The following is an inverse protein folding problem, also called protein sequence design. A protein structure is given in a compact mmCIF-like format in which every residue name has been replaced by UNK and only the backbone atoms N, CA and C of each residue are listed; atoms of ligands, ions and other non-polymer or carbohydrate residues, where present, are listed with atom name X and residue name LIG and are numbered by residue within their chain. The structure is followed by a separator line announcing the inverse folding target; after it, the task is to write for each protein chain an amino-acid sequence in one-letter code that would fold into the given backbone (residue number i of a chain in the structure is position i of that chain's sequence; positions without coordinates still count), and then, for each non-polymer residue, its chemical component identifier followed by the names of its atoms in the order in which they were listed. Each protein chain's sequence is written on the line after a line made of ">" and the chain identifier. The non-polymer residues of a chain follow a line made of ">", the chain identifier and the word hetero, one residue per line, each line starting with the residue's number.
data_IF_586512231625
#
_entry.id   IF_586512231625
#
_cell.length_a   1.000
_cell.length_b   1.000
_cell.length_c   1.000
_cell.angle_alpha   90.00
_cell.angle_beta   90.00
_cell.angle_gamma   90.00
#
_symmetry.space_group_name_H-M   'P 1'
#
loop_
_entity.id
_entity.type
_entity.pdbx_description
1 polymer ?
#
# COMPACT_ATOMS: atom_id res chain seq x y z
N UNK A 1 9.83 13.24 -9.47
CA UNK A 1 8.98 13.25 -10.41
C UNK A 1 8.12 14.33 -10.26
N UNK A 2 7.92 14.90 -11.65
CA UNK A 2 7.54 16.37 -11.88
C UNK A 2 5.81 15.92 -12.81
N UNK A 3 5.44 14.93 -12.10
CA UNK A 3 4.17 14.75 -12.88
C UNK A 3 3.18 15.07 -11.82
N UNK A 4 1.99 15.38 -12.15
CA UNK A 4 0.25 15.34 -11.13
C UNK A 4 0.14 13.84 -11.34
N UNK A 5 -0.18 13.39 -9.99
CA UNK A 5 -0.25 11.93 -9.19
C UNK A 5 -1.90 12.42 -9.61
N UNK A 6 -2.42 11.37 -10.53
CA UNK A 6 -3.55 10.89 -11.40
C UNK A 6 -4.41 9.89 -9.98
N UNK A 7 -5.21 10.52 -9.54
CA UNK A 7 -6.36 10.02 -8.07
C UNK A 7 -7.60 9.33 -8.74
N UNK A 8 -7.87 8.20 -8.50
CA UNK A 8 -9.52 7.57 -8.55
C UNK A 8 -9.72 7.43 -7.26
N UNK A 9 -10.96 7.42 -6.96
CA UNK A 9 -12.04 7.55 -5.80
C UNK A 9 -12.84 6.55 -5.84
N UNK A 10 -12.87 5.48 -4.95
CA UNK A 10 -13.57 4.63 -5.17
C UNK A 10 -14.34 4.34 -3.72
N UNK A 11 -16.29 4.92 -3.66
CA UNK A 11 -16.24 4.75 -2.14
C UNK A 11 -17.90 4.96 -2.44
N UNK A 12 -18.99 4.16 -2.26
CA UNK A 12 -20.29 4.10 -2.37
C UNK A 12 -20.76 5.68 -2.05
N UNK A 13 -20.57 6.20 -0.81
CA UNK A 13 -20.98 7.55 -0.13
C UNK A 13 -20.70 8.90 -1.38
N UNK A 14 -21.62 8.83 -2.05
CA UNK A 14 -21.72 10.28 -2.73
C UNK A 14 -21.18 11.61 -1.94
N UNK A 15 -21.24 11.81 -0.96
CA UNK A 15 -20.98 13.06 -0.07
C UNK A 15 -19.32 12.78 0.22
N UNK A 16 -19.00 11.54 0.48
CA UNK A 16 -17.68 11.17 0.93
C UNK A 16 -16.42 11.74 -0.54
N UNK A 17 -17.32 10.89 -1.62
CA UNK A 17 -16.14 11.33 -2.71
C UNK A 17 -16.47 12.87 -3.20
N UNK A 18 -17.27 13.37 -3.07
CA UNK A 18 -17.64 15.08 -3.51
C UNK A 18 -16.41 15.68 -2.42
N UNK A 19 -16.58 15.39 -0.96
CA UNK A 19 -15.82 15.74 -0.04
C UNK A 19 -13.73 16.02 -0.33
N UNK A 20 -13.95 14.60 -0.80
CA UNK A 20 -12.20 14.18 -1.46
C UNK A 20 -12.15 14.91 -1.95
N UNK A 21 -12.86 14.59 -3.57
CA UNK A 21 -12.43 15.83 -4.57
C UNK A 21 -12.17 16.74 -4.58
N UNK A 22 -13.15 17.78 -3.74
CA UNK A 22 -13.12 19.13 -3.34
C UNK A 22 -11.81 19.34 -2.78
N UNK A 23 -11.15 18.51 -1.40
CA UNK A 23 -10.33 18.54 -0.49
C UNK A 23 -9.08 18.11 -1.37
N UNK A 24 -9.08 17.46 -2.60
CA UNK A 24 -7.58 16.97 -3.55
C UNK A 24 -7.49 18.06 -4.70
N UNK A 25 -8.89 18.50 -4.90
CA UNK A 25 -8.86 19.49 -6.02
C UNK A 25 -8.07 20.90 -6.03
N UNK A 26 -8.23 20.91 -4.70
CA UNK A 26 -7.14 22.08 -3.90
C UNK A 26 -5.42 21.94 -4.20
N UNK A 27 -4.92 20.62 -4.50
CA UNK A 27 -3.67 20.62 -4.66
C UNK A 27 -2.89 20.86 -6.04
N UNK A 28 -1.87 21.23 -6.21
CA UNK A 28 -1.35 21.38 -7.63
C UNK A 28 -1.02 20.35 -8.23
N UNK A 29 -0.51 19.08 -7.61
CA UNK A 29 0.64 18.23 -7.83
C UNK A 29 -0.85 17.06 -7.59
N UNK A 30 -1.82 17.23 -7.55
CA UNK A 30 -2.88 16.09 -7.05
C UNK A 30 -3.49 16.27 -8.12
N UNK A 31 -4.35 15.06 -8.96
CA UNK A 31 -5.84 15.24 -9.63
C UNK A 31 -6.83 14.04 -9.67
N UNK A 32 -8.05 14.85 -9.55
CA UNK A 32 -8.85 13.42 -9.47
C UNK A 32 -9.33 12.65 -10.54
N UNK A 33 -9.31 11.87 -11.36
CA UNK A 33 -9.75 11.44 -12.99
C UNK A 33 -10.69 10.90 -12.81
N UNK A 34 -11.22 10.35 -11.59
CA UNK A 34 -11.99 9.43 -11.80
C UNK A 34 -13.12 9.24 -10.67
N UNK A 35 -14.34 8.70 -10.22
CA UNK A 35 -15.00 8.54 -9.04
C UNK A 35 -15.84 7.34 -9.60
N UNK A 36 -15.88 6.03 -8.58
CA UNK A 36 -16.55 5.27 -8.29
C UNK A 36 -17.54 4.52 -7.27
N UNK A 37 -18.53 4.07 -7.44
CA UNK A 37 -19.18 3.72 -5.89
C UNK A 37 -19.58 2.38 -5.93
N UNK A 38 -18.48 1.21 -6.24
CA UNK A 38 -17.75 0.38 -5.69
C UNK A 38 -17.14 -0.39 -7.00
N UNK A 39 -16.89 -1.60 -6.02
CA UNK A 39 -15.16 -2.04 -6.72
C UNK A 39 -14.97 -2.21 -7.82
N UNK A 40 -16.51 -3.01 -8.52
CA UNK A 40 -16.69 -3.34 -10.08
C UNK A 40 -16.68 -1.84 -10.80
N UNK A 41 -17.14 -1.04 -10.73
CA UNK A 41 -17.21 0.45 -11.20
C UNK A 41 -15.08 1.13 -11.17
N UNK A 42 -15.02 0.70 -9.81
CA UNK A 42 -13.56 0.94 -9.45
C UNK A 42 -12.69 0.55 -10.57
N UNK A 43 -12.66 -0.81 -10.58
CA UNK A 43 -11.59 -1.78 -11.82
C UNK A 43 -11.85 -1.61 -13.01
N UNK A 44 -13.25 -1.15 -13.81
CA UNK A 44 -13.59 -0.39 -15.09
C UNK A 44 -12.44 0.94 -15.70
N UNK A 45 -12.83 1.39 -14.24
CA UNK A 45 -11.83 3.07 -14.32
C UNK A 45 -10.31 3.01 -14.74
N UNK A 46 -9.72 2.21 -13.70
CA UNK A 46 -8.77 2.05 -13.41
C UNK A 46 -8.34 0.93 -14.78
N UNK A 47 -9.00 0.63 -15.09
CA UNK A 47 -8.62 -0.14 -16.67
C UNK A 47 -8.21 0.99 -17.74
N UNK A 48 -9.08 1.78 -17.63
CA UNK A 48 -9.44 2.97 -18.67
C UNK A 48 -8.59 4.47 -18.43
N UNK A 49 -8.49 4.28 -17.60
CA UNK A 49 -7.43 5.78 -16.62
C UNK A 49 -6.37 5.87 -16.40
N UNK A 50 -5.69 4.07 -16.30
CA UNK A 50 -4.68 4.31 -15.56
C UNK A 50 -3.75 5.00 -14.87
N UNK A 51 -4.64 5.41 -13.44
CA UNK A 51 -4.16 6.41 -12.25
C UNK A 51 -2.83 5.44 -11.95
N UNK A 52 -2.24 6.56 -11.04
CA UNK A 52 -1.50 6.19 -10.15
C UNK A 52 -1.56 5.58 -8.11
N UNK A 53 -2.46 6.19 -8.02
CA UNK A 53 -3.23 5.93 -6.66
C UNK A 53 -4.63 5.50 -7.19
N UNK A 54 -5.21 5.09 -5.78
CA UNK A 54 -6.92 4.55 -5.62
C UNK A 54 -6.95 4.76 -4.40
N UNK A 55 -7.52 5.71 -4.06
CA UNK A 55 -8.68 5.53 -2.61
C UNK A 55 -9.86 4.68 -2.87
N UNK A 56 -9.83 4.04 -1.87
CA UNK A 56 -10.70 2.65 -1.91
C UNK A 56 -11.85 2.45 -0.14
N UNK A 57 -12.66 2.55 -0.60
CA UNK A 57 -13.76 2.17 0.52
C UNK A 57 -13.71 0.85 0.77
N UNK A 58 -13.65 0.26 2.15
CA UNK A 58 -13.78 -1.59 2.04
C UNK A 58 -15.62 -1.45 1.90
N UNK A 59 -16.57 -1.10 2.39
CA UNK A 59 -17.59 -1.19 2.49
C UNK A 59 -18.67 -0.92 1.55
N UNK A 60 -18.70 -1.49 0.19
CA UNK A 60 -19.85 -0.83 -1.08
C UNK A 60 -20.12 -2.03 -1.64
N UNK A 61 -21.13 -1.72 -2.02
CA UNK A 61 -22.21 -2.99 -2.68
C UNK A 61 -21.75 -3.64 -3.91
N UNK A 62 -22.13 -4.35 -4.25
CA UNK A 62 -21.55 -5.54 -5.75
C UNK A 62 -20.04 -6.37 -5.54
N UNK A 63 -19.01 -5.55 -5.10
CA UNK A 63 -17.68 -5.55 -5.06
C UNK A 63 -17.35 -4.99 -4.03
N UNK A 64 -16.44 -5.63 -2.45
CA UNK A 64 -16.76 -4.93 -1.42
C UNK A 64 -15.09 -4.13 -1.93
N UNK A 65 -14.40 -3.14 -1.50
CA UNK A 65 -12.68 -3.12 -1.37
C UNK A 65 -11.75 -3.76 -1.33
N UNK A 66 -11.66 -4.50 -0.78
CA UNK A 66 -11.09 -5.68 -0.43
C UNK A 66 -10.74 -6.54 -1.64
N UNK A 67 -11.82 -7.25 -1.68
CA UNK A 67 -12.11 -7.73 -3.15
C UNK A 67 -11.24 -7.22 -4.46
N UNK A 68 -11.99 -5.66 -4.61
CA UNK A 68 -11.59 -4.62 -5.82
C UNK A 68 -10.04 -4.75 -5.50
N UNK A 69 -9.55 -4.47 -4.41
CA UNK A 69 -7.77 -4.67 -4.40
C UNK A 69 -7.20 -5.77 -4.69
N UNK A 70 -7.35 -6.70 -4.22
CA UNK A 70 -6.86 -8.06 -4.97
C UNK A 70 -6.55 -8.12 -6.26
N UNK A 71 -7.96 -7.54 -7.16
CA UNK A 71 -8.09 -7.67 -8.13
C UNK A 71 -7.41 -6.91 -8.86
N UNK A 72 -7.29 -5.80 -8.44
CA UNK A 72 -5.81 -4.70 -9.06
C UNK A 72 -4.62 -5.08 -9.06
N UNK A 73 -4.49 -5.58 -7.14
CA UNK A 73 -3.18 -6.29 -7.48
C UNK A 73 -2.53 -7.69 -8.44
N UNK A 74 -3.46 -8.50 -9.42
CA UNK A 74 -2.98 -8.92 -10.31
C UNK A 74 -2.69 -8.58 -11.61
N UNK A 75 -3.12 -7.21 -11.72
CA UNK A 75 -2.32 -6.62 -13.06
C UNK A 75 -1.13 -6.20 -13.09
N UNK A 76 -0.58 -6.44 -14.16
CA UNK A 76 1.09 -6.29 -14.45
C UNK A 76 1.65 -4.82 -14.26
N UNK A 77 0.51 -3.95 -14.14
CA UNK A 77 1.20 -2.74 -13.34
C UNK A 77 0.08 -2.04 -12.59
N UNK A 78 -0.11 -2.52 -11.58
CA UNK A 78 -1.14 -2.20 -10.33
C UNK A 78 -1.04 -0.83 -10.12
N UNK A 79 -2.21 0.17 -9.97
CA UNK A 79 -1.88 1.12 -8.63
C UNK A 79 -1.51 1.04 -7.26
N UNK A 80 -0.94 2.06 -6.73
CA UNK A 80 -1.06 2.35 -5.40
C UNK A 80 -2.45 2.27 -4.77
N UNK A 81 -2.62 1.56 -3.95
CA UNK A 81 -4.12 1.25 -3.19
C UNK A 81 -3.87 2.16 -1.87
N UNK A 82 -4.81 2.76 -1.64
CA UNK A 82 -4.98 3.23 0.15
C UNK A 82 -6.28 3.27 0.24
N UNK A 83 -6.39 2.41 1.21
CA UNK A 83 -7.85 1.86 2.04
C UNK A 83 -8.52 3.11 3.39
N UNK A 84 -9.39 3.24 2.40
CA UNK A 84 -10.11 4.47 3.51
C UNK A 84 -11.33 3.72 4.20
N UNK A 85 -11.81 3.54 5.78
CA UNK A 85 -12.56 3.13 5.93
C UNK A 85 -13.03 3.43 7.45
N UNK A 86 -14.25 3.71 7.83
CA UNK A 86 -14.92 4.26 9.16
C UNK A 86 -14.92 3.42 10.39
N UNK A 87 -14.10 2.09 10.17
CA UNK A 87 -14.14 1.48 11.17
C UNK A 87 -12.41 0.45 11.40
N UNK A 88 -11.83 1.25 12.17
CA UNK A 88 -10.66 1.18 12.97
C UNK A 88 -10.69 -1.16 14.07
N UNK A 89 -11.19 -1.88 12.76
CA UNK A 89 -11.31 -3.12 13.64
C UNK A 89 -10.12 -3.51 12.96
N UNK A 90 -9.22 -4.33 13.83
CA UNK A 90 -8.19 -4.96 13.65
C UNK A 90 -7.64 -5.80 12.64
N UNK A 91 -9.11 -6.51 12.45
CA UNK A 91 -9.40 -7.55 11.26
C UNK A 91 -8.88 -6.76 10.13
N UNK A 92 -9.76 -5.90 9.93
CA UNK A 92 -9.95 -5.04 8.51
C UNK A 92 -8.41 -4.54 8.13
N UNK A 93 -7.32 -3.90 8.87
CA UNK A 93 -6.54 -3.63 8.69
C UNK A 93 -5.36 -4.64 7.90
N UNK A 94 -5.29 -5.62 8.69
CA UNK A 94 -4.85 -6.83 7.99
C UNK A 94 -4.97 -7.70 6.84
N UNK A 95 -6.73 -7.51 6.71
CA UNK A 95 -7.08 -8.07 5.33
C UNK A 95 -7.10 -6.77 4.42
N UNK A 96 -6.62 -5.87 4.72
CA UNK A 96 -6.38 -4.86 3.40
C UNK A 96 -5.08 -4.95 3.08
N UNK A 97 -4.09 -5.35 4.18
CA UNK A 97 -3.03 -5.60 3.84
C UNK A 97 -2.63 -6.87 2.41
N UNK A 98 -3.29 -7.78 3.25
CA UNK A 98 -3.04 -9.27 2.82
C UNK A 98 -3.55 -9.18 1.23
N UNK A 99 -5.03 -8.28 0.98
CA UNK A 99 -5.42 -8.07 -0.22
C UNK A 99 -4.16 -7.02 -1.54
N UNK A 100 -3.48 -6.31 -0.80
CA UNK A 100 -2.38 -5.81 -1.73
C UNK A 100 -2.54 -4.24 -1.24
N UNK A 101 -3.10 -3.98 -0.50
CA UNK A 101 -3.25 -2.30 -0.37
C UNK A 101 -1.86 -1.82 0.41
N UNK A 102 -1.31 -0.73 -0.21
CA UNK A 102 -0.30 -0.14 0.22
C UNK A 102 -0.30 0.66 1.36
N UNK A 103 -1.65 1.46 1.66
CA UNK A 103 -1.87 2.63 2.73
C UNK A 103 -3.17 2.01 3.25
N UNK A 104 -3.47 2.27 4.72
CA UNK A 104 -4.72 2.32 5.32
C UNK A 104 -4.80 3.47 6.24
N UNK A 105 -6.21 3.88 5.68
CA UNK A 105 -6.39 5.04 6.62
C UNK A 105 -7.66 5.06 7.21
N UNK A 106 -8.10 5.47 8.31
CA UNK A 106 -9.64 6.28 8.56
C UNK A 106 -9.83 7.61 7.97
N UNK A 107 -11.38 7.14 7.77
CA UNK A 107 -12.10 8.29 7.12
C UNK A 107 -12.41 9.81 7.78
N UNK A 108 -12.54 9.30 9.27
CA UNK A 108 -11.95 10.65 9.83
C UNK A 108 -10.61 11.36 10.07
N UNK A 109 -9.77 10.83 9.37
CA UNK A 109 -8.17 11.15 9.41
C UNK A 109 -8.01 12.63 8.88
N UNK A 110 -7.23 13.65 9.05
CA UNK A 110 -6.79 14.99 8.82
C UNK A 110 -6.87 15.11 7.46
N UNK A 111 -7.54 16.12 6.67
CA UNK A 111 -7.30 16.15 5.03
C UNK A 111 -5.96 15.97 4.53
N UNK A 112 -4.90 17.05 5.53
CA UNK A 112 -3.72 17.36 5.42
C UNK A 112 -2.98 15.81 5.51
N UNK A 113 -3.05 15.02 5.85
CA UNK A 113 -2.29 13.24 6.43
C UNK A 113 -3.27 12.44 4.90
N UNK A 114 -4.10 12.78 4.66
CA UNK A 114 -5.02 12.00 3.60
C UNK A 114 -4.34 12.36 2.15
N UNK A 115 -3.77 13.69 1.68
CA UNK A 115 -2.89 14.29 0.53
C UNK A 115 -1.67 14.14 0.71
N UNK A 116 -1.10 13.37 2.02
CA UNK A 116 0.32 13.19 2.14
C UNK A 116 0.49 11.54 1.87
N UNK A 117 -0.43 10.90 2.69
CA UNK A 117 -0.50 9.43 2.36
C UNK A 117 -0.76 9.12 0.37
N UNK A 118 -1.27 10.05 -0.23
CA UNK A 118 -1.23 10.09 -1.44
C UNK A 118 -0.18 9.83 -1.66
N UNK A 119 0.61 10.96 -1.89
CA UNK A 119 2.02 11.34 -1.95
C UNK A 119 2.95 10.45 -1.45
N UNK A 120 2.55 9.74 -0.30
CA UNK A 120 3.60 8.50 0.08
C UNK A 120 3.34 7.69 -0.86
N UNK A 121 2.27 6.97 -0.75
CA UNK A 121 2.16 5.68 -1.74
C UNK A 121 2.61 6.13 -3.35
N UNK A 122 2.38 7.10 -3.91
CA UNK A 122 2.85 7.09 -5.33
C UNK A 122 4.30 7.31 -5.18
N UNK A 123 4.50 7.75 -4.52
CA UNK A 123 6.27 7.45 -4.11
C UNK A 123 7.19 5.54 -4.57
N UNK A 124 5.88 5.25 -3.77
CA UNK A 124 6.31 3.58 -3.53
C UNK A 124 6.44 3.38 -2.25
N UNK A 125 6.36 4.24 -1.49
CA UNK A 125 5.84 4.07 0.32
C UNK A 125 4.71 3.33 0.92
N UNK A 126 5.05 2.88 1.82
CA UNK A 126 3.78 2.20 2.58
C UNK A 126 3.68 3.76 3.63
N UNK A 127 2.24 3.45 3.61
CA UNK A 127 1.36 4.67 4.81
C UNK A 127 0.26 4.25 5.45
N UNK A 128 0.46 3.78 6.55
CA UNK A 128 -0.52 3.37 7.95
C UNK A 128 -0.49 4.01 8.78
N UNK A 129 -1.85 4.51 9.00
CA UNK A 129 -2.69 4.99 10.56
C UNK A 129 -1.79 4.55 11.97
N UNK A 130 -1.52 5.31 12.71
CA UNK A 130 -1.28 4.81 13.90
C UNK A 130 -2.05 3.89 14.69
N UNK A 131 -3.39 3.59 14.20
CA UNK A 131 -3.82 2.03 14.73
C UNK A 131 -3.94 1.27 13.70
N UNK A 132 -3.75 1.31 12.40
CA UNK A 132 -3.36 0.06 11.92
C UNK A 132 -1.98 -0.39 12.28
N UNK A 133 -1.03 0.23 12.52
CA UNK A 133 0.44 0.12 12.35
C UNK A 133 0.34 -0.63 14.15
N UNK A 134 -0.57 0.04 14.77
CA UNK A 134 -0.63 -0.99 16.66
C UNK A 134 -1.56 -2.26 15.84
N UNK A 135 -2.20 -2.00 15.45
CA UNK A 135 -3.37 -3.50 14.95
C UNK A 135 -1.73 -4.78 14.36
N UNK A 136 -1.51 -4.01 13.45
CA UNK A 136 -0.13 -5.06 12.83
C UNK A 136 1.17 -5.44 14.02
N UNK A 137 1.82 -4.21 14.67
CA UNK A 137 2.20 -4.90 15.89
C UNK A 137 1.92 -6.00 16.29
N UNK A 138 0.84 -6.03 17.40
CA UNK A 138 -0.20 -6.86 17.79
C UNK A 138 0.16 -8.04 16.98
N UNK A 139 -0.32 -8.20 16.11
CA UNK A 139 -0.22 -9.51 15.24
C UNK A 139 1.10 -10.18 15.41
N UNK A 140 1.84 -9.27 15.05
CA UNK A 140 3.25 -9.86 15.04
C UNK A 140 3.66 -10.50 16.36
N UNK A 141 3.86 -9.74 17.15
CA UNK A 141 3.69 -10.21 18.81
C UNK A 141 3.18 -11.76 19.03
N UNK A 142 2.17 -12.15 18.74
CA UNK A 142 0.90 -12.72 18.74
C UNK A 142 1.79 -14.08 18.07
N UNK A 143 2.24 -14.05 16.62
CA UNK A 143 2.79 -15.07 15.85
C UNK A 143 3.87 -15.64 15.92
N UNK A 144 4.16 -15.38 16.72
CA UNK A 144 5.90 -15.78 17.36
C UNK A 144 5.63 -17.23 17.21
N UNK A 145 6.03 -18.15 16.61
CA UNK A 145 6.29 -19.47 16.20
C UNK A 145 7.35 -19.84 15.49
N UNK A 146 8.26 -20.94 15.80
CA UNK A 146 9.09 -21.31 15.18
C UNK A 146 9.33 -21.74 13.93
N UNK A 147 7.99 -22.38 13.26
CA UNK A 147 7.49 -22.67 12.24
C UNK A 147 8.19 -21.50 10.75
N UNK A 148 7.54 -20.47 11.42
CA UNK A 148 7.50 -19.15 11.00
C UNK A 148 9.02 -18.79 10.40
N UNK A 149 10.11 -18.92 11.17
CA UNK A 149 10.84 -18.41 11.02
C UNK A 149 12.28 -19.38 9.86
N UNK A 150 11.60 -20.39 10.43
CA UNK A 150 12.48 -21.26 9.22
C UNK A 150 11.75 -21.13 7.73
N UNK A 151 10.13 -21.26 7.60
CA UNK A 151 9.67 -20.66 6.39
C UNK A 151 10.16 -19.49 5.66
N UNK A 152 10.50 -18.24 6.65
CA UNK A 152 10.88 -16.76 6.62
C UNK A 152 12.40 -16.79 5.76
N UNK A 153 13.20 -17.52 6.60
CA UNK A 153 14.50 -18.04 5.84
C UNK A 153 14.36 -18.43 4.25
N UNK A 154 13.96 -19.26 4.19
CA UNK A 154 14.03 -20.45 3.07
C UNK A 154 13.06 -19.11 1.83
N UNK A 155 12.14 -18.14 2.16
CA UNK A 155 11.70 -17.74 1.13
C UNK A 155 12.78 -16.39 1.14
N UNK A 156 13.65 -15.58 1.96
CA UNK A 156 14.52 -15.10 1.78
C UNK A 156 16.03 -15.73 0.78
N UNK A 157 16.23 -16.79 0.83
CA UNK A 157 17.18 -17.08 0.27
C UNK A 157 17.63 -17.38 -1.06
N UNK A 158 16.10 -17.15 -1.59
CA UNK A 158 16.48 -16.74 -3.26
C UNK A 158 16.60 -15.31 -3.60
N UNK A 159 16.68 -14.29 -2.78
CA UNK A 159 17.41 -13.35 -3.09
C UNK A 159 18.85 -13.22 -3.80
N UNK A 160 19.19 -12.55 -4.11
CA UNK A 160 20.35 -11.89 -4.18
C UNK A 160 21.14 -10.79 -2.74
N UNK A 161 22.29 -10.94 -2.23
CA UNK A 161 23.05 -10.14 -1.68
C UNK A 161 22.31 -8.61 -1.89
N UNK A 162 22.63 -8.03 -2.74
CA UNK A 162 21.52 -6.46 -3.15
C UNK A 162 20.19 -6.39 -2.66
N UNK A 163 19.25 -7.56 -3.27
CA UNK A 163 17.86 -7.33 -2.68
C UNK A 163 17.65 -7.99 -1.50
N UNK A 164 18.47 -8.43 -1.09
CA UNK A 164 18.61 -9.07 0.83
C UNK A 164 18.94 -7.56 1.64
N UNK A 165 19.85 -6.81 1.05
CA UNK A 165 20.15 -5.62 1.62
C UNK A 165 18.84 -4.71 1.41
N UNK A 166 18.36 -4.53 0.41
CA UNK A 166 17.02 -3.69 -0.14
C UNK A 166 16.12 -4.26 1.03
N UNK A 167 15.98 -5.37 1.26
CA UNK A 167 14.60 -6.31 1.90
C UNK A 167 14.80 -5.92 3.29
N UNK A 168 15.73 -6.05 4.27
CA UNK A 168 16.18 -5.41 5.06
C UNK A 168 16.27 -3.75 5.53
N UNK A 169 16.34 -3.65 5.03
CA UNK A 169 15.85 -1.66 4.97
C UNK A 169 14.46 -1.65 4.82
N UNK A 170 13.74 -2.39 3.77
CA UNK A 170 12.00 -2.22 4.51
C UNK A 170 11.70 -2.57 5.00
N UNK A 171 12.59 -3.64 5.56
CA UNK A 171 12.01 -4.13 6.73
C UNK A 171 12.00 -3.29 8.57
N UNK A 172 13.19 -2.71 8.56
CA UNK A 172 13.57 -1.09 8.88
C UNK A 172 12.68 -0.01 8.95
N UNK A 173 11.80 -0.12 8.33
CA UNK A 173 11.00 1.21 7.83
C UNK A 173 11.36 1.95 7.08
N UNK A 174 12.61 1.79 6.45
CA UNK A 174 12.99 3.08 5.44
C UNK A 174 12.44 3.38 4.13
N UNK A 175 12.27 4.71 3.77
CA UNK A 175 11.66 5.06 2.82
C UNK A 175 12.24 4.79 1.67
N UNK A 176 12.06 4.58 0.05
CA UNK A 176 13.03 4.68 -0.74
C UNK A 176 14.23 5.41 -0.70
N UNK A 177 13.64 6.84 -0.54
CA UNK A 177 14.78 7.78 -0.23
C UNK A 177 15.73 7.69 0.90
N UNK A 178 15.74 6.73 2.19
CA UNK A 178 16.68 6.57 3.16
C UNK A 178 16.98 5.59 2.54
N UNK A 179 16.32 4.51 1.79
CA UNK A 179 17.22 3.10 1.20
C UNK A 179 18.49 3.60 0.39
N UNK A 180 17.89 4.59 -0.78
CA UNK A 180 18.84 4.95 -2.14
C UNK A 180 19.77 5.88 -0.92
N UNK A 181 20.06 6.54 -0.29
CA UNK A 181 20.98 7.21 0.66
C UNK A 181 21.91 6.18 1.41
N UNK A 182 21.17 5.67 1.97
CA UNK A 182 21.93 3.94 2.88
C UNK A 182 22.50 3.40 2.20
N UNK A 183 22.15 2.80 1.19
CA UNK A 183 22.63 1.78 0.01
C UNK A 183 23.61 2.59 -1.15
N UNK A 184 23.62 4.05 -1.13
CA UNK A 184 24.19 4.61 -2.04
C UNK A 184 23.92 4.44 -3.13
N UNK A 185 22.35 4.40 -3.87
CA UNK A 185 21.59 3.96 -5.03
C UNK A 185 20.85 5.12 -5.66
N UNK A 186 20.48 5.20 -6.46
CA UNK A 186 19.68 5.88 -7.04
C UNK A 186 17.65 5.56 -6.59
N UNK A 187 16.84 6.49 -6.37
CA UNK A 187 15.91 6.29 -6.16
C UNK A 187 14.92 5.17 -6.58
N UNK A 188 14.97 5.51 -8.25
CA UNK A 188 14.74 4.31 -9.43
C UNK A 188 15.01 3.21 -9.34
N UNK A 189 16.64 3.04 -8.59
CA UNK A 189 16.90 1.86 -8.50
C UNK A 189 16.32 1.07 -7.68
N UNK A 190 16.22 1.76 -6.73
CA UNK A 190 15.74 1.21 -5.42
C UNK A 190 13.98 1.07 -5.95
N UNK A 191 13.32 1.65 -6.32
CA UNK A 191 11.83 1.27 -6.79
C UNK A 191 11.97 -0.02 -7.52
N UNK A 192 13.05 0.12 -8.39
CA UNK A 192 13.42 -1.42 -9.38
C UNK A 192 13.39 -2.42 -8.55
N UNK A 193 14.51 -2.49 -7.41
CA UNK A 193 14.28 -3.56 -6.38
C UNK A 193 13.39 -4.07 -5.57
N UNK A 194 12.80 -3.41 -5.53
CA UNK A 194 11.43 -3.43 -4.29
C UNK A 194 10.23 -3.93 -5.51
N UNK A 195 10.21 -3.69 -6.46
CA UNK A 195 9.42 -4.80 -7.28
C UNK A 195 9.37 -5.92 -7.38
N UNK A 196 10.94 -5.96 -7.45
CA UNK A 196 11.46 -7.80 -7.96
C UNK A 196 11.34 -8.51 -6.32
N UNK A 197 11.63 -7.54 -5.55
CA UNK A 197 11.28 -8.17 -3.89
C UNK A 197 9.77 -8.84 -4.10
N UNK A 198 8.95 -8.03 -4.57
CA UNK A 198 7.62 -8.37 -4.35
C UNK A 198 7.35 -9.63 -5.28
N UNK A 199 7.84 -9.40 -6.59
CA UNK A 199 7.44 -10.60 -7.28
C UNK A 199 8.20 -12.08 -6.93
N UNK A 200 9.54 -11.78 -6.56
CA UNK A 200 10.26 -13.17 -6.33
C UNK A 200 9.99 -14.02 -5.04
N UNK A 201 9.32 -12.58 -3.79
CA UNK A 201 8.86 -13.11 -2.61
C UNK A 201 7.38 -13.28 -2.15
N UNK A 202 6.53 -13.45 -3.43
CA UNK A 202 5.40 -13.37 -3.50
C UNK A 202 4.76 -12.59 -2.66
N UNK A 203 5.07 -11.31 -2.59
CA UNK A 203 4.49 -10.32 -1.46
C UNK A 203 3.72 -9.53 -3.02
N UNK A 204 2.19 -8.65 -2.32
CA UNK A 204 1.49 -7.82 -3.09
C UNK A 204 1.96 -6.33 -2.60
N UNK A 205 2.74 -6.07 -1.07
CA UNK A 205 3.35 -4.88 -0.94
C UNK A 205 4.51 -4.84 -0.27
N UNK A 206 4.93 -3.70 -0.01
CA UNK A 206 6.50 -3.84 1.14
C UNK A 206 6.27 -4.18 2.37
N UNK A 207 4.77 -3.88 2.82
CA UNK A 207 4.12 -4.31 4.29
C UNK A 207 4.81 -5.66 4.43
N UNK A 208 4.52 -6.20 3.13
CA UNK A 208 4.25 -8.10 3.32
C UNK A 208 5.74 -8.35 3.54
N UNK A 209 6.67 -7.57 2.19
CA UNK A 209 8.53 -7.39 2.38
C UNK A 209 8.90 -7.50 4.14
N UNK A 210 8.40 -6.66 4.36
CA UNK A 210 8.75 -6.32 5.84
C UNK A 210 8.62 -7.12 7.70
N UNK A 211 7.47 -7.65 6.85
CA UNK A 211 6.93 -8.99 7.86
C UNK A 211 7.87 -10.31 7.32
N UNK A 212 7.98 -10.76 6.09
CA UNK A 212 9.08 -11.39 5.95
C UNK A 212 10.26 -11.72 6.75
N UNK A 213 10.89 -9.56 6.22
CA UNK A 213 12.19 -9.96 7.09
C UNK A 213 12.11 -9.66 8.61
N UNK A 214 10.95 -9.39 9.29
CA UNK A 214 10.87 -9.19 10.65
C UNK A 214 10.33 -10.98 11.39
N UNK A 215 9.57 -11.48 10.41
CA UNK A 215 9.31 -13.39 10.88
C UNK A 215 10.77 -14.09 10.69
N UNK A 216 11.88 -13.83 9.90
CA UNK A 216 13.26 -14.44 9.62
C UNK A 216 13.98 -14.26 10.35
N UNK A 217 14.07 -13.40 10.97
CA UNK A 217 14.66 -12.53 12.43
C UNK A 217 15.52 -11.51 12.38
N UNK A 218 15.81 -10.98 11.01
CA UNK A 218 16.64 -9.97 10.67
C UNK A 218 16.36 -8.66 10.58
N UNK A 219 15.95 -8.45 11.42
CA UNK A 219 15.27 -6.64 12.14
C UNK A 219 14.08 -6.91 13.54
#
# INVERSE_FOLDING_TARGET
>A
MDGVIRVVLVDDDALVRSALSLMLGGQSDIEVVGEAGNGEAGLALVTDLEPDVVLMDIRMPVMDGLEATQALHQRSSPPAVVVLTTFDADDHVLRAIAAGADGFLLKDTPPGDIVQAIRTVAAGDAMLSPSATRSLVSRLRSSATTDRTTTAADRLAVLTERELEVAVCVGRGLSNSEVASELYLSIPTVKSHVSRLLTKLDCTNRVQVAMVVHDAGLV
#
